data_IF_880837716290
#
_entry.id   IF_880837716290
#
_cell.length_a   1.000
_cell.length_b   1.000
_cell.length_c   1.000
_cell.angle_alpha   90.00
_cell.angle_beta   90.00
_cell.angle_gamma   90.00
#
_symmetry.space_group_name_H-M   'P 1'
#
loop_
_entity.id
_entity.type
_entity.pdbx_description
1 polymer ?
#
# COMPACT_ATOMS: atom_id res chain seq x y z
N UNK A 1 2.13 15.06 23.84
CA UNK A 1 2.60 14.54 22.74
C UNK A 1 3.90 13.92 22.60
N UNK A 2 3.78 12.71 22.35
CA UNK A 2 5.46 11.85 22.55
C UNK A 2 6.78 12.97 21.57
N UNK A 3 7.51 13.53 22.56
CA UNK A 3 8.57 14.27 22.41
C UNK A 3 9.71 13.66 21.29
N UNK A 4 9.63 12.55 20.77
CA UNK A 4 10.35 11.78 20.11
C UNK A 4 9.48 10.52 19.09
N UNK A 5 9.76 10.49 17.44
CA UNK A 5 9.29 9.93 16.57
C UNK A 5 9.96 9.07 16.20
N UNK A 6 9.81 7.81 15.91
CA UNK A 6 10.96 6.96 15.39
C UNK A 6 10.27 6.18 14.07
N UNK A 7 10.46 6.54 12.20
CA UNK A 7 10.05 6.00 11.60
C UNK A 7 10.60 4.71 11.34
N UNK A 8 9.84 3.67 10.63
CA UNK A 8 10.50 2.72 9.90
C UNK A 8 9.43 2.32 8.39
N UNK A 9 10.14 1.25 7.93
CA UNK A 9 9.49 0.65 6.66
C UNK A 9 10.37 0.09 6.75
N UNK A 10 9.98 -1.13 5.02
CA UNK A 10 10.42 -2.79 5.22
C UNK A 10 11.83 -2.49 5.61
N UNK A 11 12.80 -1.75 4.77
CA UNK A 11 14.44 -1.61 4.03
C UNK A 11 14.40 0.14 4.60
N UNK A 12 13.63 0.97 4.94
CA UNK A 12 13.78 1.82 5.33
C UNK A 12 13.68 3.69 4.54
N UNK A 13 13.93 3.36 3.19
CA UNK A 13 13.88 4.31 1.90
C UNK A 13 12.96 5.23 2.64
N UNK A 14 11.07 4.34 2.19
CA UNK A 14 10.24 5.33 2.88
C UNK A 14 10.06 6.17 3.76
N UNK A 15 10.48 5.47 4.87
CA UNK A 15 10.64 6.55 6.02
C UNK A 15 11.92 7.44 5.81
N UNK A 16 12.60 7.54 5.02
CA UNK A 16 13.36 8.80 4.63
C UNK A 16 12.67 9.80 4.23
N UNK A 17 12.02 9.69 3.07
CA UNK A 17 11.45 10.55 2.33
C UNK A 17 10.29 11.13 3.30
N UNK A 18 9.79 10.58 4.44
CA UNK A 18 8.35 10.97 5.23
C UNK A 18 9.38 11.93 6.29
N UNK A 19 10.18 11.40 6.60
CA UNK A 19 10.77 12.07 7.99
C UNK A 19 10.40 13.76 7.47
N UNK A 20 11.07 14.49 6.64
CA UNK A 20 10.95 15.79 6.84
C UNK A 20 9.58 16.54 7.11
N UNK A 21 8.59 15.79 6.72
CA UNK A 21 6.85 16.28 6.50
C UNK A 21 6.38 16.00 7.74
N UNK A 22 6.79 14.75 8.19
CA UNK A 22 6.36 14.24 9.56
C UNK A 22 6.97 15.19 11.00
N UNK A 23 8.01 15.57 10.82
CA UNK A 23 8.92 16.38 11.80
C UNK A 23 8.27 17.80 11.15
N UNK A 24 7.88 18.68 10.39
CA UNK A 24 7.52 19.64 10.21
C UNK A 24 5.64 19.95 10.42
N UNK A 25 5.43 18.86 10.56
CA UNK A 25 3.39 18.65 11.04
C UNK A 25 3.41 18.41 12.17
N UNK A 26 4.19 17.31 13.14
CA UNK A 26 4.40 17.32 14.32
C UNK A 26 5.10 18.00 15.43
N UNK A 27 6.63 18.68 15.00
CA UNK A 27 7.40 19.59 15.67
C UNK A 27 8.54 18.87 16.50
N UNK A 28 8.23 17.40 16.68
CA UNK A 28 9.11 16.44 17.09
C UNK A 28 10.21 15.71 17.13
N UNK A 29 10.91 15.39 17.39
CA UNK A 29 12.09 14.98 17.13
C UNK A 29 12.07 13.51 16.48
N UNK A 30 12.44 13.71 14.88
CA UNK A 30 12.15 12.30 14.46
C UNK A 30 13.63 11.60 13.46
N UNK A 31 13.41 10.53 13.90
CA UNK A 31 14.48 9.94 13.56
C UNK A 31 14.00 8.60 12.27
N UNK A 32 15.03 7.60 12.08
CA UNK A 32 14.91 6.73 11.08
C UNK A 32 15.56 5.60 11.62
N UNK A 33 14.75 4.72 11.68
CA UNK A 33 15.07 3.59 12.13
C UNK A 33 16.39 2.79 10.80
N UNK A 34 17.99 3.01 11.24
CA UNK A 34 18.78 2.31 10.17
C UNK A 34 18.38 0.95 9.60
N UNK A 35 18.11 0.85 8.32
CA UNK A 35 18.04 -0.68 7.83
C UNK A 35 16.19 -1.16 7.89
N UNK A 36 15.56 -0.25 8.65
CA UNK A 36 14.31 -0.48 8.64
C UNK A 36 13.75 -1.28 9.76
N UNK A 37 12.39 -2.20 9.58
CA UNK A 37 11.84 -3.16 9.80
C UNK A 37 13.23 -4.46 9.51
N UNK A 38 13.87 -4.88 8.34
CA UNK A 38 14.38 -5.77 7.83
C UNK A 38 15.71 -5.82 9.10
N UNK A 39 16.68 -4.53 9.50
CA UNK A 39 17.40 -4.88 10.37
C UNK A 39 17.00 -4.98 11.79
N UNK A 40 15.79 -4.64 11.78
CA UNK A 40 15.26 -5.01 13.15
C UNK A 40 14.94 -6.44 13.27
N UNK A 41 14.49 -7.45 12.63
CA UNK A 41 14.42 -8.96 12.30
C UNK A 41 15.68 -9.17 12.21
N UNK A 42 16.63 -8.96 11.59
CA UNK A 42 18.25 -9.17 11.26
C UNK A 42 19.16 -9.81 12.62
N UNK A 43 18.59 -8.11 13.63
CA UNK A 43 19.01 -8.26 15.42
C UNK A 43 18.32 -9.31 16.00
N UNK A 44 17.32 -9.99 15.46
CA UNK A 44 16.64 -11.38 16.09
C UNK A 44 15.51 -10.36 17.13
N UNK A 45 15.33 -9.21 16.95
CA UNK A 45 14.46 -8.47 18.11
C UNK A 45 12.86 -9.12 17.46
N UNK A 46 12.16 -9.05 18.82
CA UNK A 46 10.41 -9.48 18.42
C UNK A 46 9.63 -8.28 17.55
N UNK A 47 8.81 -9.03 16.94
CA UNK A 47 7.61 -8.32 15.94
C UNK A 47 6.31 -8.37 16.51
N UNK A 48 5.62 -7.64 16.65
CA UNK A 48 4.02 -7.80 16.72
C UNK A 48 3.35 -8.51 14.89
N UNK A 49 2.40 -8.49 14.96
CA UNK A 49 1.77 -9.45 13.62
C UNK A 49 0.21 -8.69 13.83
N UNK A 50 -0.61 -8.64 12.58
CA UNK A 50 -1.93 -7.94 12.32
C UNK A 50 -2.20 -6.55 12.59
N UNK A 51 -3.21 -6.14 11.97
CA UNK A 51 -3.74 -4.71 12.38
C UNK A 51 -4.06 -4.47 13.17
N UNK A 52 -2.97 -4.26 14.40
CA UNK A 52 -3.24 -4.08 16.08
C UNK A 52 -3.30 -2.49 16.15
N UNK A 53 -2.13 -1.82 15.42
CA UNK A 53 -2.27 -0.50 15.85
C UNK A 53 -2.44 0.93 14.49
N UNK A 54 -3.60 0.56 13.70
CA UNK A 54 -3.54 1.55 12.12
C UNK A 54 -3.72 2.88 12.03
N UNK A 55 -2.67 3.44 12.54
CA UNK A 55 -2.78 5.13 12.45
C UNK A 55 -4.00 5.27 11.41
N UNK A 56 -4.36 4.70 10.01
CA UNK A 56 -4.89 4.95 9.30
C UNK A 56 -5.96 4.03 8.73
N UNK A 57 -6.86 4.06 7.88
CA UNK A 57 -7.81 2.77 6.70
C UNK A 57 -6.73 2.18 6.20
N UNK A 58 -6.53 0.76 6.11
CA UNK A 58 -5.95 0.17 4.91
C UNK A 58 -6.26 -0.11 4.04
N UNK A 59 -6.18 1.61 3.13
CA UNK A 59 -6.70 1.64 1.59
C UNK A 59 -5.23 1.25 0.45
N UNK A 60 -4.21 0.98 1.18
CA UNK A 60 -3.03 1.27 0.39
C UNK A 60 -3.06 0.40 -0.28
N UNK A 61 -4.43 -0.72 -0.86
CA UNK A 61 -4.00 -1.83 -1.60
C UNK A 61 -5.40 -2.01 -2.20
N UNK A 62 -5.68 -2.24 -3.60
CA UNK A 62 -6.96 -2.47 -4.39
C UNK A 62 -6.81 -4.21 -4.05
N UNK A 63 -8.00 -4.36 -4.00
CA UNK A 63 -8.33 -5.80 -3.11
C UNK A 63 -8.75 -6.41 -4.61
N UNK A 64 -7.65 -7.38 -5.79
CA UNK A 64 -7.82 -7.72 -7.46
C UNK A 64 -8.44 -8.70 -6.98
N UNK A 65 -9.53 -8.32 -7.57
CA UNK A 65 -10.66 -10.22 -7.52
C UNK A 65 -10.43 -10.95 -7.80
N UNK A 66 -9.18 -11.05 -8.67
CA UNK A 66 -8.35 -12.22 -9.74
C UNK A 66 -7.30 -12.59 -8.53
N UNK A 67 -6.86 -12.29 -7.00
CA UNK A 67 -6.12 -12.99 -6.36
C UNK A 67 -6.06 -13.09 -5.10
N UNK A 68 -6.16 -14.63 -5.17
CA UNK A 68 -6.18 -15.51 -4.11
C UNK A 68 -7.10 -16.44 -4.22
N UNK A 69 -7.22 -17.30 -3.13
CA UNK A 69 -8.34 -17.70 -3.04
C UNK A 69 -9.81 -17.52 -1.85
N UNK A 70 -9.43 -16.46 -1.35
CA UNK A 70 -11.02 -16.13 -0.56
C UNK A 70 -11.14 -14.67 -1.08
N UNK A 71 -12.42 -14.78 -2.03
CA UNK A 71 -12.58 -14.03 -2.64
C UNK A 71 -14.12 -13.83 -2.49
N UNK A 72 -14.97 -13.29 -2.93
CA UNK A 72 -16.23 -13.02 -2.72
C UNK A 72 -16.83 -13.35 -3.91
N UNK A 73 -17.64 -14.17 -3.95
CA UNK A 73 -17.96 -14.61 -5.44
C UNK A 73 -18.65 -13.84 -6.18
N UNK A 74 -19.48 -12.92 -5.64
CA UNK A 74 -20.33 -11.54 -6.15
C UNK A 74 -18.89 -10.64 -6.64
N UNK A 75 -17.97 -10.96 -6.03
CA UNK A 75 -16.94 -9.58 -6.61
C UNK A 75 -15.77 -10.01 -7.69
N UNK A 76 -16.06 -11.53 -8.02
CA UNK A 76 -15.20 -11.83 -9.05
C UNK A 76 -16.42 -11.88 -10.54
N UNK A 77 -17.53 -12.17 -9.75
CA UNK A 77 -18.49 -11.89 -10.67
C UNK A 77 -18.23 -10.70 -11.62
N UNK A 78 -18.78 -9.17 -10.73
CA UNK A 78 -19.28 -8.46 -10.98
C UNK A 78 -17.21 -7.96 -12.00
N UNK A 79 -16.28 -8.58 -11.47
CA UNK A 79 -14.99 -7.92 -12.02
C UNK A 79 -15.33 -8.74 -13.40
N UNK A 80 -15.74 -9.67 -13.70
CA UNK A 80 -16.17 -10.63 -15.04
C UNK A 80 -17.11 -9.69 -15.71
N UNK A 81 -17.91 -9.09 -15.07
CA UNK A 81 -18.82 -8.44 -16.07
C UNK A 81 -18.26 -6.97 -16.49
N UNK A 82 -17.27 -6.25 -15.63
CA UNK A 82 -16.84 -5.00 -15.44
C UNK A 82 -15.63 -5.32 -16.98
N UNK A 83 -15.00 -6.84 -17.01
CA UNK A 83 -13.99 -6.41 -18.61
C UNK A 83 -14.73 -7.12 -19.96
N UNK A 84 -16.27 -7.90 -19.33
CA UNK A 84 -16.62 -7.93 -20.39
C UNK A 84 -17.46 -6.05 -21.31
N UNK A 85 -17.13 -5.39 -20.54
CA UNK A 85 -17.79 -4.03 -21.04
C UNK A 85 -16.99 -3.33 -21.15
N UNK A 86 -15.50 -3.44 -21.29
CA UNK A 86 -14.08 -2.94 -21.31
C UNK A 86 -14.29 -2.69 -23.16
N UNK A 87 -14.58 -3.53 -24.04
CA UNK A 87 -14.64 -3.29 -25.82
C UNK A 87 -15.42 -2.05 -25.85
N UNK A 88 -16.35 -1.99 -25.27
CA UNK A 88 -17.35 -1.01 -25.42
C UNK A 88 -16.82 0.47 -24.89
N UNK A 89 -16.33 0.60 -23.67
CA UNK A 89 -15.47 1.77 -22.85
C UNK A 89 -14.57 1.97 -24.23
N UNK A 90 -13.54 1.32 -24.31
CA UNK A 90 -12.80 1.61 -25.51
C UNK A 90 -13.14 2.52 -27.09
N UNK A 91 -14.01 1.56 -27.31
CA UNK A 91 -15.13 2.67 -28.69
C UNK A 91 -15.61 3.71 -28.38
N UNK A 92 -16.36 3.91 -26.89
CA UNK A 92 -16.30 5.29 -26.36
C UNK A 92 -14.95 6.16 -26.31
N UNK A 93 -14.21 5.91 -26.02
CA UNK A 93 -12.95 6.60 -25.44
C UNK A 93 -12.33 6.79 -27.11
N UNK A 94 -12.14 6.06 -27.55
CA UNK A 94 -11.75 6.07 -28.71
C UNK A 94 -10.09 6.71 -28.88
N UNK A 95 -8.96 6.18 -28.20
CA UNK A 95 -7.77 7.13 -28.01
C UNK A 95 -6.72 6.13 -27.78
N UNK A 96 -7.38 4.59 -27.82
CA UNK A 96 -6.61 3.06 -27.64
C UNK A 96 -5.84 2.73 -28.33
N UNK A 97 -5.76 3.07 -30.13
CA UNK A 97 -5.28 2.59 -31.00
C UNK A 97 -4.58 1.12 -31.23
N UNK A 98 -5.02 -0.17 -30.44
CA UNK A 98 -5.16 -1.05 -30.52
C UNK A 98 -5.70 -1.55 -32.01
N UNK A 99 -4.76 -3.07 -32.78
CA UNK A 99 -5.25 -3.17 -33.55
C UNK A 99 -4.83 -4.79 -33.29
N UNK A 100 -5.91 -5.89 -33.93
CA UNK A 100 -5.43 -7.13 -33.95
C UNK A 100 -5.19 -7.60 -34.97
N UNK A 101 -4.22 -8.53 -35.55
CA UNK A 101 -3.30 -9.13 -36.83
C UNK A 101 -4.67 -10.13 -37.47
#
# INVERSE_FOLDING_TARGET
>A
TANRLVLTSTTGELAIFAANEIQALTGSAVYVLDGGNKAWIDAGLTLERGATHLASPPLDRYKRPYEGTSVDPAAMQAYLDWEYGLVEQLGKDGTHHFWVL
#
